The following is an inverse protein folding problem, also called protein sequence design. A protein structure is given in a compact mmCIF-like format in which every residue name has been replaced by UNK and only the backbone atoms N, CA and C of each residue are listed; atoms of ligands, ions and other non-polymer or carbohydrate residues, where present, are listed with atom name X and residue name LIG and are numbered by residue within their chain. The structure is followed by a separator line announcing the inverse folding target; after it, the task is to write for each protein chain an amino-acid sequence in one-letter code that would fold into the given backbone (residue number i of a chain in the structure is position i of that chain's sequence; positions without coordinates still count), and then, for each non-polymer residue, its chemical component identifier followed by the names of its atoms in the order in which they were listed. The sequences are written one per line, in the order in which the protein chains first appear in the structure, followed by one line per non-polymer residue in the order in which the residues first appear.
data_IF_483590899161
#
_entry.id   IF_483590899161
#
_cell.length_a   1.000
_cell.length_b   1.000
_cell.length_c   1.000
_cell.angle_alpha   90.00
_cell.angle_beta   90.00
_cell.angle_gamma   90.00
#
_symmetry.space_group_name_H-M   'P 1'
#
loop_
_entity.id
_entity.type
_entity.pdbx_description
1 polymer ?
#
# COMPACT_ATOMS: atom_id res chain seq x y z
N UNK A 1 -13.66 1.48 -0.32
CA UNK A 1 -14.53 1.53 -0.94
C UNK A 1 -14.07 1.09 -2.45
N UNK A 2 -15.01 0.11 -3.37
CA UNK A 2 -15.02 0.10 -4.50
C UNK A 2 -14.51 1.06 -5.70
N UNK A 3 -14.79 2.21 -5.19
CA UNK A 3 -14.78 3.04 -6.59
C UNK A 3 -13.14 3.45 -5.94
N UNK A 4 -12.38 3.41 -4.96
CA UNK A 4 -11.50 3.81 -4.73
C UNK A 4 -10.19 2.55 -5.72
N UNK A 5 -10.68 1.69 -5.43
CA UNK A 5 -10.00 0.69 -6.82
C UNK A 5 -9.97 0.84 -8.26
N UNK A 6 -9.41 0.91 -8.62
CA UNK A 6 -9.08 1.40 -10.12
C UNK A 6 -9.58 -0.24 -10.87
N UNK A 7 -9.97 0.46 -12.34
CA UNK A 7 -10.28 -1.14 -13.02
C UNK A 7 -8.86 -1.36 -13.26
N UNK A 8 -9.12 -3.17 -13.62
CA UNK A 8 -7.66 -3.54 -14.12
C UNK A 8 -6.77 -2.95 -15.29
N UNK A 9 -5.32 -2.74 -15.39
CA UNK A 9 -4.49 -1.51 -16.32
C UNK A 9 -4.24 -2.98 -17.04
N UNK A 10 -3.78 -3.80 -18.21
CA UNK A 10 -3.64 -4.57 -19.16
C UNK A 10 -2.46 -4.15 -19.69
N UNK A 11 -1.24 -4.68 -19.42
CA UNK A 11 0.14 -3.93 -20.32
C UNK A 11 0.97 -5.28 -20.95
N UNK A 12 1.12 -6.09 -21.80
CA UNK A 12 1.78 -7.21 -22.30
C UNK A 12 1.49 -8.23 -21.44
N UNK A 13 0.11 -8.33 -21.62
CA UNK A 13 -0.75 -9.53 -21.23
C UNK A 13 -0.95 -9.70 -19.46
N UNK A 14 -0.07 -8.77 -18.78
CA UNK A 14 -0.11 -8.46 -17.22
C UNK A 14 -1.52 -7.51 -17.24
N UNK A 15 -1.95 -8.06 -15.83
CA UNK A 15 -3.09 -7.03 -15.23
C UNK A 15 -3.01 -6.64 -13.85
N UNK A 16 -3.10 -5.60 -13.99
CA UNK A 16 -2.61 -4.35 -12.65
C UNK A 16 -3.74 -3.90 -12.00
N UNK A 17 -3.92 -3.61 -10.78
CA UNK A 17 -5.15 -3.19 -10.16
C UNK A 17 -4.47 -1.70 -9.56
N UNK A 18 -5.39 -0.79 -9.60
CA UNK A 18 -4.71 0.55 -8.47
C UNK A 18 -5.48 0.63 -7.16
N UNK A 19 -4.77 0.65 -6.15
CA UNK A 19 -5.65 1.09 -5.16
C UNK A 19 -4.83 2.38 -4.54
N UNK A 20 -5.77 3.30 -4.34
CA UNK A 20 -5.41 4.72 -3.82
C UNK A 20 -5.26 4.35 -2.66
N UNK A 21 -4.02 5.12 -1.98
CA UNK A 21 -3.40 4.60 -0.51
C UNK A 21 -2.75 6.54 -0.43
N UNK A 22 -4.18 7.34 -0.36
CA UNK A 22 -3.01 8.51 0.14
C UNK A 22 -2.79 8.94 1.34
N UNK A 23 -1.70 9.79 2.18
CA UNK A 23 -0.88 9.54 3.28
C UNK A 23 0.42 10.34 3.08
N UNK A 24 1.66 9.66 2.12
CA UNK A 24 2.61 10.22 1.73
C UNK A 24 2.47 11.77 0.90
N UNK A 25 1.64 11.54 -0.27
CA UNK A 25 0.79 12.13 -0.89
C UNK A 25 -0.53 11.69 -0.73
N UNK A 26 -1.30 13.14 -1.32
CA UNK A 26 -2.58 12.99 -2.14
C UNK A 26 -3.01 12.18 -3.53
N UNK A 27 -2.27 11.62 -4.06
CA UNK A 27 -1.68 11.25 -5.17
C UNK A 27 -1.41 9.82 -4.76
N UNK A 28 -0.85 9.54 -3.98
CA UNK A 28 -0.11 7.79 -3.58
C UNK A 28 -0.98 6.66 -3.86
N UNK A 29 -0.29 6.02 -4.81
CA UNK A 29 -1.17 5.18 -5.01
C UNK A 29 -0.72 3.43 -4.90
N UNK A 30 -0.87 2.49 -4.55
CA UNK A 30 0.06 0.86 -4.67
C UNK A 30 -1.06 0.21 -5.82
N UNK A 31 0.18 -0.17 -6.73
CA UNK A 31 -0.55 -1.78 -7.87
C UNK A 31 -0.30 -2.96 -7.39
N UNK A 32 -1.21 -3.39 -7.69
CA UNK A 32 -0.99 -4.79 -7.51
C UNK A 32 -1.32 -5.76 -8.53
N UNK A 33 -0.47 -6.64 -8.58
CA UNK A 33 -0.67 -7.76 -10.22
C UNK A 33 -0.20 -9.37 -9.33
N UNK A 34 -1.17 -9.82 -9.57
CA UNK A 34 -1.08 -11.73 -8.99
C UNK A 34 -0.83 -11.23 -7.54
N UNK A 35 0.05 -11.78 -7.26
CA UNK A 35 0.36 -12.01 -5.55
C UNK A 35 1.68 -10.75 -5.10
N UNK A 36 1.55 -9.62 -5.56
CA UNK A 36 2.77 -8.84 -5.04
C UNK A 36 1.75 -7.61 -5.36
N UNK A 37 2.15 -6.67 -4.86
CA UNK A 37 1.83 -5.15 -4.20
C UNK A 37 3.19 -4.35 -4.42
N UNK A 38 3.08 -3.15 -5.40
CA UNK A 38 4.00 -1.98 -5.81
C UNK A 38 3.65 -1.40 -4.77
N UNK A 39 4.03 -0.85 -3.59
CA UNK A 39 3.91 -0.02 -2.55
C UNK A 39 4.15 1.13 -2.57
N UNK A 40 4.88 1.82 -3.16
CA UNK A 40 5.62 2.97 -3.81
C UNK A 40 5.83 3.59 -1.98
N UNK A 41 5.57 4.67 -1.79
CA UNK A 41 6.15 5.35 -0.72
C UNK A 41 4.43 5.22 0.13
N UNK A 42 4.00 4.38 0.26
CA UNK A 42 2.86 3.58 1.38
C UNK A 42 3.28 2.83 2.70
N UNK A 43 3.58 1.81 2.14
CA UNK A 43 4.45 0.77 3.24
C UNK A 43 5.74 0.17 2.64
N UNK A 44 6.23 0.43 3.85
CA UNK A 44 8.10 -0.06 3.65
C UNK A 44 8.29 -1.48 4.88
N UNK A 45 9.32 -2.22 5.13
CA UNK A 45 9.49 -2.79 5.79
C UNK A 45 9.48 -2.61 6.85
N UNK A 46 8.72 -2.95 8.09
CA UNK A 46 8.58 -2.42 9.12
C UNK A 46 8.18 -0.36 9.58
N UNK A 47 7.80 -0.08 8.22
CA UNK A 47 8.14 1.32 8.53
C UNK A 47 6.71 1.86 6.91
N UNK A 48 6.27 3.13 7.47
CA UNK A 48 5.91 3.73 6.08
C UNK A 48 6.24 5.23 5.75
N UNK A 49 5.92 5.42 4.47
CA UNK A 49 6.24 6.91 3.85
C UNK A 49 6.00 7.92 4.72
N UNK A 50 7.02 9.04 4.87
CA UNK A 50 6.64 10.11 5.87
C UNK A 50 5.26 11.12 5.62
N UNK A 51 4.84 11.21 6.47
CA UNK A 51 3.75 11.86 6.19
C UNK A 51 3.48 13.49 7.16
N UNK A 52 4.74 14.03 6.88
CA UNK A 52 5.14 15.55 7.77
C UNK A 52 5.77 16.62 6.28
N UNK A 53 5.26 16.05 5.30
CA UNK A 53 5.65 16.72 4.35
C UNK A 53 4.17 17.59 4.22
N UNK A 54 4.15 19.09 3.66
CA UNK A 54 3.04 19.86 2.79
C UNK A 54 2.62 18.54 2.19
N UNK A 55 0.99 18.80 2.39
CA UNK A 55 0.26 17.69 1.26
C UNK A 55 0.32 16.76 1.81
N UNK A 56 0.82 15.96 2.97
CA UNK A 56 1.34 14.31 3.54
C UNK A 56 0.00 14.89 4.05
N UNK A 57 -0.49 13.30 4.74
CA UNK A 57 -1.76 13.33 5.97
C UNK A 57 -1.75 11.94 6.56
N UNK A 58 -1.16 12.03 8.37
CA UNK A 58 -1.06 11.29 8.80
C UNK A 58 -2.75 10.29 9.08
N UNK A 59 -3.78 10.62 8.83
CA UNK A 59 -4.82 10.18 9.20
C UNK A 59 -5.19 9.59 7.88
N UNK A 60 -4.67 9.90 6.79
CA UNK A 60 -5.34 9.31 5.34
C UNK A 60 -4.12 7.96 4.86
N UNK A 61 -2.81 8.32 5.74
CA UNK A 61 -1.97 7.37 5.84
C UNK A 61 -2.45 6.21 6.81
N UNK A 62 -3.04 6.69 7.45
CA UNK A 62 -3.82 5.14 8.54
C UNK A 62 -4.93 4.57 7.80
N UNK A 63 -5.78 5.27 7.14
CA UNK A 63 -6.76 4.67 6.28
C UNK A 63 -6.24 3.74 5.40
N UNK A 64 -5.58 4.63 4.45
CA UNK A 64 -4.72 4.01 3.76
C UNK A 64 -4.11 2.46 4.03
N UNK A 65 -3.26 2.39 5.24
CA UNK A 65 -2.88 1.15 5.79
C UNK A 65 -3.88 0.10 6.50
N UNK A 66 -4.77 0.39 6.48
CA UNK A 66 -6.21 -0.06 7.56
C UNK A 66 -6.46 -1.50 6.18
N UNK A 67 -6.93 -0.39 4.61
CA UNK A 67 -7.22 -0.38 3.55
C UNK A 67 -6.50 -1.93 2.92
N UNK A 68 -5.07 -1.81 2.86
CA UNK A 68 -4.26 -2.76 2.59
C UNK A 68 -4.24 -4.02 3.72
N UNK A 69 -4.50 -4.17 4.35
CA UNK A 69 -4.45 -4.81 6.05
C UNK A 69 -5.53 -5.48 5.71
N UNK A 70 -6.67 -4.90 5.04
CA UNK A 70 -8.42 -5.85 4.70
C UNK A 70 -7.92 -6.43 3.55
N UNK A 71 -7.10 -6.59 2.31
CA UNK A 71 -6.68 -7.06 1.25
C UNK A 71 -6.82 -8.93 1.69
N UNK A 72 -7.19 -9.84 1.09
CA UNK A 72 -7.67 -11.11 0.98
C UNK A 72 -6.44 -11.46 1.16
N UNK A 73 -5.69 -12.34 1.82
CA UNK A 73 -4.32 -13.20 1.37
C UNK A 73 -3.35 -12.77 1.80
N UNK A 74 -2.25 -13.45 1.54
CA UNK A 74 -1.23 -12.64 1.29
C UNK A 74 -0.14 -12.75 0.15
N UNK A 75 0.44 -11.19 0.06
CA UNK A 75 1.36 -10.64 -1.20
C UNK A 75 2.77 -10.18 -0.51
N UNK A 76 3.58 -10.76 -1.95
CA UNK A 76 4.73 -9.89 -1.78
C UNK A 76 4.58 -8.16 -1.90
N UNK A 77 5.16 -7.67 -0.93
CA UNK A 77 5.04 -6.16 -1.12
C UNK A 77 7.08 -5.65 -1.80
N UNK A 78 6.83 -5.10 -3.03
CA UNK A 78 8.02 -4.23 -2.90
C UNK A 78 7.77 -2.85 -3.42
N UNK A 79 8.43 -2.18 -1.95
CA UNK A 79 8.55 -0.75 -1.72
C UNK A 79 8.97 -0.35 -2.60
N UNK A 80 8.94 1.30 -2.52
CA UNK A 80 9.91 2.03 -2.86
C UNK A 80 10.82 2.10 -2.48
N UNK A 81 11.25 2.06 -1.44
CA UNK A 81 12.31 2.28 -0.37
C UNK A 81 12.76 1.18 0.22
N UNK A 82 13.65 0.69 0.48
CA UNK A 82 13.54 -0.22 1.79
C UNK A 82 13.77 -1.80 1.03
N UNK A 83 13.55 -2.83 1.69
CA UNK A 83 14.01 -4.34 1.49
C UNK A 83 12.53 -4.73 1.48
N UNK A 84 12.45 -5.94 0.10
CA UNK A 84 10.87 -6.51 -0.16
C UNK A 84 10.94 -7.05 1.34
N UNK A 85 9.13 -6.99 1.40
CA UNK A 85 8.75 -7.85 2.54
C UNK A 85 7.30 -8.35 2.09
N UNK A 86 6.05 -8.78 3.18
CA UNK A 86 5.08 -9.76 2.59
C UNK A 86 3.62 -8.90 3.66
N UNK A 87 3.10 -8.64 2.99
CA UNK A 87 1.69 -8.29 3.46
C UNK A 87 1.18 -8.45 4.96
N UNK A 88 1.32 -10.06 5.03
CA UNK A 88 1.16 -10.84 6.27
C UNK A 88 1.70 -10.29 7.56
N UNK A 89 3.84 -10.26 6.59
CA UNK A 89 4.35 -9.64 8.28
C UNK A 89 4.28 -8.56 8.55
N UNK A 90 3.58 -8.01 7.43
CA UNK A 90 3.84 -6.52 7.84
C UNK A 90 2.51 -6.01 8.98
N UNK A 91 1.10 -6.80 8.74
CA UNK A 91 0.36 -6.91 9.37
C UNK A 91 0.60 -7.09 11.05
N UNK A 92 1.64 -8.40 11.05
CA UNK A 92 1.52 -8.70 12.29
C UNK A 92 2.86 -7.91 13.10
N UNK A 93 3.80 -7.03 11.98
CA UNK A 93 4.86 -7.12 13.22
C UNK A 93 5.24 -5.13 12.84
N UNK A 94 4.52 -4.52 11.74
CA UNK A 94 4.93 -3.49 10.97
C UNK A 94 4.14 -2.30 12.53
N UNK A 95 4.75 -1.58 13.56
CA UNK A 95 4.43 -0.75 13.98
C UNK A 95 2.98 0.20 13.91
N UNK A 96 3.01 0.60 12.71
CA UNK A 96 1.88 1.20 11.98
C UNK A 96 0.90 0.96 11.48
N UNK A 97 0.94 -1.15 11.50
CA UNK A 97 -0.27 -1.36 10.93
C UNK A 97 -0.62 -2.73 12.28
N UNK A 98 0.33 -2.79 13.36
CA UNK A 98 -0.60 -3.33 14.07
C UNK A 98 -1.64 -3.54 15.33
N UNK A 99 -2.32 -1.94 14.95
CA UNK A 99 -3.18 -1.50 15.66
C UNK A 99 -4.28 -0.60 15.23
N UNK A 100 -4.28 -0.71 13.73
CA UNK A 100 -5.70 -0.16 12.86
C UNK A 100 -6.44 -1.27 13.13
#
# INVERSE_FOLDING_TARGET
SAEKEKPVINDGGLSFRVIHTPGHSSGSVCYVCEDVIFSGDTLFYRSIGRTDFPGSNPIDMRNSLKKLSLLDGDYKVLPGHNMPTTLDSERRLNPYMKNI
#
